data_IF_448207307154
#
_entry.id   IF_448207307154
#
_cell.length_a   1.000
_cell.length_b   1.000
_cell.length_c   1.000
_cell.angle_alpha   90.00
_cell.angle_beta   90.00
_cell.angle_gamma   90.00
#
_symmetry.space_group_name_H-M   'P 1'
#
loop_
_entity.id
_entity.type
_entity.pdbx_description
1 polymer ?
#
# COMPACT_ATOMS: atom_id res chain seq x y z
N UNK A 1 0.84 -12.77 -3.90
CA UNK A 1 -0.63 -11.73 -3.83
C UNK A 1 -1.33 -10.75 -4.79
N UNK A 2 -2.55 -10.61 -4.87
CA UNK A 2 -3.64 -10.58 -5.54
C UNK A 2 -4.89 -10.37 -5.46
N UNK A 3 -5.45 -9.62 -5.93
CA UNK A 3 -7.09 -10.02 -5.89
C UNK A 3 -7.90 -11.30 -6.08
N UNK A 4 -8.58 -12.18 -4.41
CA UNK A 4 -8.81 -13.03 -4.44
C UNK A 4 -10.27 -13.30 -3.79
N UNK A 5 -11.35 -14.45 -3.93
CA UNK A 5 -11.80 -14.29 -2.91
C UNK A 5 -11.72 -13.86 -1.43
N UNK A 6 -12.38 -13.37 -0.81
CA UNK A 6 -11.85 -13.39 0.46
C UNK A 6 -12.33 -14.13 1.47
N UNK A 7 -12.20 -14.49 2.50
CA UNK A 7 -11.94 -15.74 3.32
C UNK A 7 -11.99 -17.21 2.95
N UNK A 8 -11.17 -16.97 1.90
CA UNK A 8 -11.06 -18.33 1.15
C UNK A 8 -9.49 -19.18 1.49
N UNK A 9 -8.80 -18.22 0.09
CA UNK A 9 -7.61 -19.00 0.52
C UNK A 9 -6.33 -18.19 0.68
N UNK A 10 -6.64 -17.13 0.87
CA UNK A 10 -5.72 -15.66 1.07
C UNK A 10 -5.93 -15.19 2.13
N UNK A 11 -5.09 -15.10 3.35
CA UNK A 11 -4.58 -14.62 4.51
C UNK A 11 -5.10 -13.12 4.26
N UNK A 12 -4.08 -12.46 3.49
CA UNK A 12 -4.16 -11.04 2.88
C UNK A 12 -5.46 -10.45 2.30
N UNK A 13 -5.88 -11.13 0.72
CA UNK A 13 -6.96 -10.74 0.52
C UNK A 13 -8.43 -10.77 1.96
N UNK A 14 -8.16 -11.71 2.64
CA UNK A 14 -9.46 -11.68 4.01
C UNK A 14 -8.92 -10.36 4.89
N UNK A 15 -7.72 -10.11 5.11
CA UNK A 15 -7.42 -8.77 5.71
C UNK A 15 -7.77 -7.51 4.95
N UNK A 16 -7.68 -7.25 3.81
CA UNK A 16 -7.76 -6.31 2.86
C UNK A 16 -9.00 -6.14 2.88
N UNK A 17 -9.89 -7.37 2.66
CA UNK A 17 -11.50 -6.98 2.49
C UNK A 17 -12.34 -6.75 3.52
N UNK A 18 -11.77 -7.54 4.58
CA UNK A 18 -11.98 -7.03 6.22
C UNK A 18 -11.90 -5.41 6.72
N UNK A 19 -10.76 -4.79 6.57
CA UNK A 19 -10.47 -3.23 6.87
C UNK A 19 -10.83 -2.76 5.84
N UNK A 20 -11.14 -2.76 4.81
CA UNK A 20 -12.04 -2.56 3.75
C UNK A 20 -13.14 -1.91 4.22
N UNK A 21 -14.46 -2.86 4.45
CA UNK A 21 -15.54 -2.99 5.24
C UNK A 21 -15.88 -2.93 6.05
N UNK A 22 -15.31 -2.33 7.19
CA UNK A 22 -15.47 -2.47 8.37
C UNK A 22 -16.07 -4.08 9.21
N UNK A 23 -15.03 -5.31 8.35
CA UNK A 23 -15.37 -6.49 8.90
C UNK A 23 -14.31 -6.44 9.89
N UNK A 24 -14.93 -7.77 11.59
CA UNK A 24 -14.00 -8.01 12.26
C UNK A 24 -13.24 -9.33 11.42
N UNK A 25 -12.14 -9.49 11.73
CA UNK A 25 -10.81 -10.73 11.83
C UNK A 25 -10.28 -11.13 12.63
N UNK A 26 -9.43 -12.13 12.75
CA UNK A 26 -8.66 -12.20 13.58
C UNK A 26 -6.87 -12.85 12.96
N UNK A 27 -6.14 -12.15 13.55
CA UNK A 27 -4.37 -12.69 13.64
C UNK A 27 -4.19 -13.10 15.01
N UNK A 28 -4.19 -14.44 14.60
CA UNK A 28 -3.46 -15.24 15.75
C UNK A 28 -2.11 -15.32 16.57
N UNK A 29 -1.37 -14.97 15.55
CA UNK A 29 0.05 -14.43 15.91
C UNK A 29 0.51 -13.85 14.95
N UNK A 30 0.95 -12.00 15.32
CA UNK A 30 1.29 -10.92 14.92
C UNK A 30 2.89 -11.42 13.87
N UNK A 31 3.55 -12.30 14.51
CA UNK A 31 4.77 -12.17 14.61
C UNK A 31 5.31 -13.46 13.39
N UNK A 32 4.03 -13.74 12.58
CA UNK A 32 4.31 -15.01 11.53
C UNK A 32 4.88 -14.66 10.58
N UNK A 33 5.87 -14.54 10.11
CA UNK A 33 6.50 -14.25 8.80
C UNK A 33 5.47 -14.88 7.95
N UNK A 34 5.56 -14.26 6.60
CA UNK A 34 5.05 -14.60 5.28
C UNK A 34 5.89 -14.46 4.24
N UNK A 35 6.63 -14.89 2.99
CA UNK A 35 7.10 -14.48 2.23
C UNK A 35 6.25 -14.28 1.11
N UNK A 36 5.76 -13.31 0.42
CA UNK A 36 4.88 -12.72 -0.27
C UNK A 36 4.96 -12.86 -2.10
N UNK A 37 4.66 -12.85 -3.11
CA UNK A 37 4.70 -12.61 -4.40
C UNK A 37 3.54 -11.99 -4.73
N UNK A 38 3.49 -10.56 -5.65
CA UNK A 38 2.80 -9.64 -6.10
C UNK A 38 2.39 -10.17 -7.71
N UNK A 39 1.04 -10.40 -7.56
CA UNK A 39 0.87 -11.01 -9.19
C UNK A 39 1.36 -10.81 -10.26
N UNK A 40 1.48 -8.92 -10.15
CA UNK A 40 2.15 -8.85 -11.45
C UNK A 40 3.47 -8.80 -11.23
N UNK A 41 4.14 -8.80 -10.38
CA UNK A 41 5.37 -9.16 -10.56
C UNK A 41 5.85 -11.14 -11.20
N UNK A 42 4.75 -11.60 -10.97
CA UNK A 42 4.32 -12.98 -11.05
C UNK A 42 4.25 -12.72 -12.71
N UNK A 43 3.44 -12.16 -13.16
CA UNK A 43 2.93 -11.85 -15.02
C UNK A 43 3.89 -11.14 -15.55
N UNK A 44 4.99 -10.70 -14.93
CA UNK A 44 6.43 -9.68 -15.56
C UNK A 44 7.21 -11.45 -15.63
N UNK A 45 7.70 -11.91 -14.68
CA UNK A 45 8.67 -12.92 -14.17
C UNK A 45 7.67 -14.17 -15.50
N UNK A 46 6.42 -14.33 -15.77
CA UNK A 46 5.82 -15.57 -16.75
C UNK A 46 6.35 -14.81 -18.44
N UNK A 47 6.41 -13.24 -18.37
CA UNK A 47 6.67 -13.02 -20.04
C UNK A 47 8.01 -13.08 -19.88
N UNK A 48 8.89 -12.22 -19.22
CA UNK A 48 10.17 -12.61 -19.33
C UNK A 48 11.25 -14.34 -19.45
N UNK A 49 10.12 -15.00 -18.61
CA UNK A 49 10.62 -16.55 -18.99
C UNK A 49 10.07 -16.91 -20.79
N UNK A 50 9.07 -16.18 -21.01
CA UNK A 50 8.61 -16.11 -22.60
C UNK A 50 9.58 -15.86 -23.76
N UNK A 51 10.67 -14.62 -23.17
CA UNK A 51 11.20 -13.84 -23.90
C UNK A 51 12.74 -14.51 -24.01
N UNK A 52 13.02 -15.49 -22.52
CA UNK A 52 13.87 -16.16 -22.64
C UNK A 52 15.10 -15.67 -21.62
N UNK A 53 14.58 -15.15 -20.74
CA UNK A 53 14.97 -14.08 -19.90
C UNK A 53 14.58 -14.87 -18.53
N UNK A 54 14.86 -16.28 -18.48
CA UNK A 54 14.09 -16.90 -17.21
C UNK A 54 15.49 -16.62 -15.97
N UNK A 55 14.87 -16.78 -14.57
CA UNK A 55 15.73 -16.68 -13.43
C UNK A 55 15.38 -18.34 -12.83
N UNK A 56 16.55 -19.01 -12.27
CA UNK A 56 16.89 -20.10 -11.89
C UNK A 56 16.95 -20.34 -10.18
N UNK A 57 16.39 -21.33 -9.66
CA UNK A 57 16.82 -21.21 -8.62
C UNK A 57 16.48 -22.87 -7.95
N UNK A 58 17.09 -22.65 -6.74
CA UNK A 58 16.90 -24.15 -5.45
C UNK A 58 16.37 -23.59 -4.13
N UNK A 59 15.85 -24.98 -4.06
CA UNK A 59 15.19 -25.11 -2.85
C UNK A 59 16.49 -25.69 -1.54
N UNK A 60 16.80 -24.49 -0.43
CA UNK A 60 17.75 -25.10 0.83
C UNK A 60 16.69 -25.74 1.86
N UNK A 61 15.78 -26.79 1.86
CA UNK A 61 14.87 -26.83 3.09
C UNK A 61 13.21 -26.14 2.73
N UNK A 62 13.10 -25.09 3.29
CA UNK A 62 12.48 -24.21 3.27
C UNK A 62 12.32 -22.65 2.09
N UNK A 63 13.88 -22.51 1.91
CA UNK A 63 14.21 -21.80 1.49
C UNK A 63 14.66 -21.08 0.08
N UNK A 64 13.96 -20.43 -0.68
CA UNK A 64 14.39 -20.23 -2.14
C UNK A 64 15.51 -19.77 -1.96
N UNK A 65 16.74 -20.70 -3.16
CA UNK A 65 18.35 -19.82 -3.18
C UNK A 65 18.14 -19.38 -4.46
N UNK A 66 18.28 -18.15 -4.99
CA UNK A 66 18.59 -17.94 -6.46
C UNK A 66 20.12 -18.78 -7.10
N UNK A 67 20.03 -19.67 -8.04
CA UNK A 67 21.25 -20.16 -8.66
C UNK A 67 20.95 -20.18 -9.91
N UNK A 68 22.02 -19.73 -10.85
CA UNK A 68 22.41 -19.59 -12.52
C UNK A 68 21.99 -21.08 -12.53
N UNK A 69 22.63 -21.66 -12.15
CA UNK A 69 22.12 -23.65 -12.73
C UNK A 69 20.90 -24.11 -11.92
N UNK A 70 20.73 -23.60 -11.08
CA UNK A 70 18.83 -23.96 -10.76
C UNK A 70 18.05 -24.26 -10.96
N UNK A 71 17.28 -25.99 -10.34
CA UNK A 71 16.68 -26.78 -10.86
C UNK A 71 15.22 -25.84 -11.67
N UNK A 72 14.86 -25.19 -10.62
CA UNK A 72 13.66 -24.42 -11.17
C UNK A 72 13.57 -23.24 -11.08
N UNK A 73 12.41 -22.22 -12.11
CA UNK A 73 12.23 -21.32 -12.66
C UNK A 73 11.29 -20.42 -11.74
N UNK A 74 12.01 -19.37 -11.24
CA UNK A 74 11.24 -18.81 -10.10
C UNK A 74 11.76 -17.66 -10.45
N UNK A 75 10.49 -16.65 -9.55
CA UNK A 75 10.35 -15.47 -9.57
C UNK A 75 11.74 -14.06 -8.33
N UNK A 76 12.21 -13.58 -8.22
CA UNK A 76 13.00 -13.44 -7.55
C UNK A 76 12.24 -12.22 -6.81
N UNK A 77 11.22 -11.72 -7.00
CA UNK A 77 11.02 -10.66 -6.52
C UNK A 77 9.64 -10.76 -5.15
N UNK A 78 10.16 -11.24 -4.27
CA UNK A 78 9.17 -11.44 -3.07
C UNK A 78 9.41 -11.03 -2.07
N UNK A 79 8.36 -10.75 -0.99
CA UNK A 79 8.48 -9.40 0.27
C UNK A 79 8.12 -10.20 1.39
N UNK A 80 9.39 -10.46 2.52
CA UNK A 80 9.10 -10.99 3.74
C UNK A 80 8.66 -9.78 4.78
N UNK A 81 7.34 -10.49 5.08
CA UNK A 81 6.88 -9.32 6.09
C UNK A 81 5.92 -10.47 6.99
N UNK A 82 5.49 -9.81 8.46
CA UNK A 82 4.92 -10.14 9.34
C UNK A 82 3.34 -9.89 9.19
N UNK A 83 2.73 -10.92 9.52
CA UNK A 83 1.27 -10.18 9.72
C UNK A 83 0.32 -9.25 10.62
N UNK A 84 1.17 -8.83 11.59
CA UNK A 84 1.52 -7.49 12.34
C UNK A 84 1.72 -6.32 11.21
N UNK A 85 2.85 -6.06 10.46
CA UNK A 85 3.08 -5.38 9.59
C UNK A 85 2.59 -5.27 8.94
N UNK A 86 1.41 -6.45 8.04
CA UNK A 86 0.43 -6.59 7.31
C UNK A 86 -0.83 -5.37 7.52
N UNK A 87 -1.12 -5.86 8.82
CA UNK A 87 -2.51 -5.11 9.91
C UNK A 87 -1.86 -3.66 10.01
N UNK A 88 -0.58 -3.35 10.58
CA UNK A 88 -0.47 -2.68 10.53
C UNK A 88 -0.81 -0.93 9.60
N UNK A 89 0.31 -1.57 8.74
CA UNK A 89 -0.25 -0.76 6.72
C UNK A 89 -1.88 -0.52 6.50
N UNK A 90 -2.78 -1.45 7.01
CA UNK A 90 -3.99 -1.66 6.39
C UNK A 90 -4.30 -0.22 7.33
N UNK A 91 -4.38 -0.75 8.83
CA UNK A 91 -4.65 0.34 9.10
C UNK A 91 -4.61 1.98 9.15
N UNK A 92 -3.32 1.84 8.59
CA UNK A 92 -2.67 3.21 8.39
C UNK A 92 -3.60 3.85 7.36
N UNK A 93 -3.73 2.64 5.99
CA UNK A 93 -4.66 3.18 4.69
C UNK A 93 -5.87 3.32 5.26
N UNK A 94 -6.44 2.86 5.95
CA UNK A 94 -7.72 2.99 6.86
C UNK A 94 -8.02 4.17 7.18
N UNK A 95 -7.36 4.59 7.49
CA UNK A 95 -7.38 5.89 8.56
C UNK A 95 -6.78 7.58 7.37
N UNK A 96 -6.60 6.56 6.29
CA UNK A 96 -5.61 7.59 5.43
C UNK A 96 -7.05 9.17 5.16
N UNK A 97 -8.18 8.80 4.91
CA UNK A 97 -9.02 9.53 4.42
C UNK A 97 -9.49 10.64 5.67
N UNK A 98 -9.65 9.89 6.77
CA UNK A 98 -9.50 11.42 7.99
C UNK A 98 -8.23 12.38 8.59
N UNK A 99 -7.22 11.32 8.52
CA UNK A 99 -5.89 11.70 8.56
C UNK A 99 -5.24 13.05 7.99
N UNK A 100 -5.52 12.79 6.61
CA UNK A 100 -5.32 12.99 5.12
C UNK A 100 -3.32 12.73 5.08
N UNK A 101 -2.65 11.91 5.89
CA UNK A 101 -1.59 11.49 6.19
C UNK A 101 -1.53 10.11 5.37
N UNK A 102 -0.33 10.58 4.01
CA UNK A 102 -0.14 9.59 3.43
C UNK A 102 0.98 8.67 4.36
N UNK A 103 0.67 6.95 3.88
CA UNK A 103 1.56 6.27 4.44
C UNK A 103 2.63 6.51 3.30
N UNK A 104 3.99 5.63 3.94
CA UNK A 104 5.35 5.95 3.35
C UNK A 104 5.24 4.07 2.65
N UNK A 105 5.11 4.67 0.71
CA UNK A 105 5.24 3.40 -0.27
C UNK A 105 5.24 3.85 -0.88
N UNK A 106 7.00 3.76 -0.96
CA UNK A 106 8.42 3.90 -1.66
C UNK A 106 7.86 2.61 -3.62
N UNK A 107 8.34 2.99 -4.59
CA UNK A 107 7.89 1.97 -5.98
C UNK A 107 8.72 1.29 -5.85
N UNK A 108 7.88 0.06 -5.94
CA UNK A 108 8.30 -1.55 -6.00
C UNK A 108 7.92 -2.14 -4.51
N UNK A 109 7.74 -1.10 -3.53
CA UNK A 109 7.67 -1.60 -2.17
C UNK A 109 6.21 -2.38 -1.80
N UNK A 110 6.50 -3.45 -0.91
CA UNK A 110 5.43 -4.07 -0.35
C UNK A 110 4.10 -3.41 0.18
N UNK A 111 4.36 -2.09 0.78
CA UNK A 111 3.49 -1.52 1.42
C UNK A 111 2.56 -0.51 -0.02
N UNK A 112 3.17 -0.35 -0.75
CA UNK A 112 2.79 0.06 -2.44
C UNK A 112 1.70 -0.86 -3.02
N UNK A 113 2.14 -2.02 -3.15
CA UNK A 113 1.22 -3.53 -3.39
C UNK A 113 0.19 -3.49 -2.86
N UNK A 114 0.46 -3.74 -1.27
CA UNK A 114 -0.87 -3.77 -0.25
C UNK A 114 -1.65 -2.58 -0.56
N UNK A 115 -1.73 -1.50 -0.92
CA UNK A 115 -2.61 -0.80 -0.92
C UNK A 115 -2.96 -0.89 -2.68
N UNK A 116 -2.44 -1.35 -3.20
CA UNK A 116 -3.15 -1.44 -4.71
C UNK A 116 -3.92 -2.99 -4.13
N UNK A 117 -3.85 -3.76 -4.10
CA UNK A 117 -4.80 -4.77 -3.41
C UNK A 117 -5.92 -4.71 -2.76
N UNK A 118 -5.75 -3.57 -1.33
CA UNK A 118 -6.30 -2.82 -0.30
C UNK A 118 -8.11 -2.03 -1.36
N UNK A 119 -7.25 -1.17 -2.41
CA UNK A 119 -8.01 -0.50 -2.70
C UNK A 119 -9.22 -1.37 -4.04
N UNK A 120 -8.97 -2.74 -4.17
CA UNK A 120 -9.31 -3.54 -5.21
C UNK A 120 -10.86 -4.05 -4.10
N UNK A 121 -10.74 -4.06 -3.12
CA UNK A 121 -11.79 -4.46 -1.79
C UNK A 121 -12.30 -3.15 -1.10
N UNK A 122 -12.30 -1.85 -1.55
CA UNK A 122 -13.26 -0.35 -1.05
C UNK A 122 -13.84 -0.36 -1.64
N UNK A 123 -15.37 -0.36 -1.10
CA UNK A 123 -16.20 -0.24 -1.94
C UNK A 123 -16.45 1.54 -2.30
N UNK A 124 -17.26 1.36 -3.62
CA UNK A 124 -17.13 2.87 -4.46
C UNK A 124 -17.50 3.75 -3.63
N UNK A 125 -18.40 3.73 -2.29
CA UNK A 125 -19.12 5.10 -1.49
C UNK A 125 -17.95 5.62 -0.84
N UNK A 126 -16.42 4.72 -0.56
CA UNK A 126 -15.70 4.87 0.26
C UNK A 126 -14.43 5.31 -0.46
N UNK A 127 -14.42 5.31 -1.54
CA UNK A 127 -13.39 5.89 -2.77
C UNK A 127 -13.21 7.43 -2.53
N UNK A 128 -14.72 8.31 -2.19
CA UNK A 128 -14.92 9.49 -1.67
C UNK A 128 -14.58 10.09 -0.19
N UNK A 129 -13.98 11.11 0.02
CA UNK A 129 -14.43 11.76 1.31
C UNK A 129 -14.21 13.44 1.64
N UNK A 130 -15.12 13.85 2.27
CA UNK A 130 -15.09 15.22 2.73
C UNK A 130 -13.78 16.11 2.87
N UNK A 131 -13.52 16.95 2.47
CA UNK A 131 -12.00 17.84 2.54
C UNK A 131 -12.66 19.02 3.44
N UNK A 132 -12.32 19.24 4.76
CA UNK A 132 -12.36 20.35 5.62
C UNK A 132 -11.49 21.60 4.90
N UNK A 133 -12.83 22.44 4.94
CA UNK A 133 -12.52 24.02 4.25
C UNK A 133 -12.29 25.13 5.44
N UNK A 134 -11.48 25.53 6.33
CA UNK A 134 -10.94 26.42 7.19
C UNK A 134 -10.54 27.60 6.45
N UNK A 135 -12.35 28.15 6.84
CA UNK A 135 -12.37 29.65 6.19
C UNK A 135 -12.39 31.18 7.15
N UNK A 136 -12.05 31.93 6.45
CA UNK A 136 -12.21 33.55 7.19
C UNK A 136 -12.12 34.68 6.66
N UNK A 137 -12.03 35.76 7.28
CA UNK A 137 -12.04 37.26 6.54
C UNK A 137 -11.11 37.10 5.63
N UNK A 138 -9.91 36.27 5.91
CA UNK A 138 -8.78 36.45 4.61
C UNK A 138 -8.52 35.65 3.60
N UNK A 139 -9.24 34.47 3.86
CA UNK A 139 -9.46 33.73 2.47
C UNK A 139 -9.82 32.07 3.47
N UNK A 140 -9.65 31.05 2.53
CA UNK A 140 -9.88 29.84 2.93
C UNK A 140 -8.60 29.09 3.18
N UNK A 141 -8.15 27.64 3.61
CA UNK A 141 -7.14 26.71 3.37
C UNK A 141 -7.95 25.22 3.64
N UNK A 142 -7.62 24.53 2.50
CA UNK A 142 -7.73 22.74 2.42
C UNK A 142 -6.92 22.75 1.97
N UNK A 143 -6.66 21.77 2.96
CA UNK A 143 -5.72 20.57 2.69
C UNK A 143 -6.03 19.43 2.18
N UNK A 144 -5.20 19.07 1.22
CA UNK A 144 -6.02 17.39 0.40
C UNK A 144 -5.61 16.18 0.88
N UNK A 145 -3.92 16.48 1.29
CA UNK A 145 -2.66 15.44 1.77
C UNK A 145 -1.94 16.09 1.69
N UNK A 146 -0.96 14.90 2.84
CA UNK A 146 0.38 15.31 3.28
C UNK A 146 0.99 14.24 3.85
N UNK A 147 2.62 14.07 3.72
CA UNK A 147 3.27 13.13 4.08
C UNK A 147 4.23 13.45 5.77
N UNK A 148 5.06 12.45 6.25
CA UNK A 148 5.70 12.43 7.06
C UNK A 148 6.92 13.25 6.61
N UNK A 149 7.10 13.27 5.70
CA UNK A 149 8.86 13.52 5.08
C UNK A 149 8.84 14.23 3.86
N UNK A 150 7.71 15.03 3.08
CA UNK A 150 7.68 15.43 1.76
C UNK A 150 6.52 16.07 1.71
N UNK A 151 6.28 16.53 2.84
CA UNK A 151 5.29 17.88 3.20
C UNK A 151 3.83 17.72 2.50
N UNK A 152 3.25 18.63 2.13
CA UNK A 152 1.99 18.35 1.97
C UNK A 152 1.24 19.02 0.85
N UNK A 153 0.33 18.91 0.16
CA UNK A 153 -0.96 19.71 -0.77
C UNK A 153 -2.06 20.39 0.10
N UNK A 154 -2.07 21.54 -0.85
CA UNK A 154 -2.51 21.87 -0.13
C UNK A 154 -3.82 23.40 -1.14
N UNK A 155 -4.99 23.71 -1.16
CA UNK A 155 -5.82 24.29 -1.63
C UNK A 155 -5.88 26.32 -0.92
N UNK A 156 -5.21 27.03 -1.54
CA UNK A 156 -5.23 27.98 -0.67
C UNK A 156 -5.82 29.27 -1.73
N UNK A 157 -7.10 29.75 -1.34
CA UNK A 157 -8.29 31.04 -1.79
C UNK A 157 -7.75 31.85 -0.87
N UNK A 158 -6.98 33.00 -0.91
CA UNK A 158 -6.94 34.60 -0.85
C UNK A 158 -7.68 35.61 -1.23
N UNK A 159 -8.52 36.68 -0.69
CA UNK A 159 -9.38 37.49 -0.94
C UNK A 159 -8.29 39.02 -1.11
N UNK A 160 -9.01 39.26 -2.08
CA UNK A 160 -8.26 40.48 -2.74
C UNK A 160 -7.59 41.42 -1.39
N UNK A 161 -6.56 41.95 -1.52
CA UNK A 161 -5.81 42.83 -0.62
C UNK A 161 -5.37 42.54 0.39
N UNK A 162 -5.53 41.06 0.99
CA UNK A 162 -4.97 40.45 2.05
C UNK A 162 -3.80 39.85 1.94
N UNK A 163 -2.46 40.66 2.53
CA UNK A 163 -1.18 40.05 2.72
C UNK A 163 -1.37 38.72 3.47
N UNK A 164 -0.89 37.20 3.12
CA UNK A 164 -0.36 35.95 3.64
C UNK A 164 0.85 35.49 3.70
N UNK A 165 1.56 35.37 4.85
CA UNK A 165 3.09 35.24 4.71
C UNK A 165 3.65 35.52 6.17
N UNK A 166 4.73 35.46 6.38
CA UNK A 166 5.36 36.42 7.12
C UNK A 166 5.93 34.70 8.58
N UNK A 167 5.97 34.04 7.76
CA UNK A 167 6.49 32.86 8.54
C UNK A 167 7.69 32.15 7.34
N UNK A 168 8.54 31.13 7.84
CA UNK A 168 9.24 30.51 7.27
C UNK A 168 9.21 28.79 6.84
N UNK A 169 9.71 28.50 6.25
CA UNK A 169 9.44 27.38 5.43
C UNK A 169 10.93 26.41 6.02
N UNK A 170 10.72 25.54 6.04
CA UNK A 170 11.90 24.35 6.08
C UNK A 170 12.21 23.34 4.82
#
# INVERSE_FOLDING_TARGET
MGHSRPKYNSAVSTFCWAVANDEPFTVNDRGTELELLYIDDLVEGMFDLLEGREQHCEFNGVETVLKEDGRYCCVPVTHKVTLGEIVDLLEEFKAQPTTLMMPKMPNGSFAKKLYSLYLTYLPADKFKYALKMNADNRGSFTELVHTADCGQVSVNISHPGVTKGQHWHN
#
